data_IF_036853478640
#
_entry.id   IF_036853478640
#
_cell.length_a   1.000
_cell.length_b   1.000
_cell.length_c   1.000
_cell.angle_alpha   90.00
_cell.angle_beta   90.00
_cell.angle_gamma   90.00
#
_symmetry.space_group_name_H-M   'P 1'
#
loop_
_entity.id
_entity.type
_entity.pdbx_description
1 polymer ?
#
# COMPACT_ATOMS: atom_id res chain seq x y z
N UNK A 1 -10.87 -25.27 6.63
CA UNK A 1 -10.92 -24.05 7.56
C UNK A 1 -11.78 -22.59 7.01
N UNK A 2 -12.69 -22.04 7.47
CA UNK A 2 -13.15 -20.87 7.39
C UNK A 2 -12.57 -19.69 7.96
N UNK A 3 -11.97 -18.76 7.58
CA UNK A 3 -11.58 -17.50 8.60
C UNK A 3 -12.33 -16.39 8.27
N UNK A 4 -12.29 -15.14 9.37
CA UNK A 4 -13.26 -14.24 9.01
C UNK A 4 -12.41 -13.52 8.56
N UNK A 5 -13.02 -12.05 7.67
CA UNK A 5 -12.28 -10.66 7.67
C UNK A 5 -12.75 -9.66 8.74
N UNK A 6 -11.49 -8.90 9.03
CA UNK A 6 -11.97 -7.64 9.80
C UNK A 6 -11.52 -6.62 9.07
N UNK A 7 -13.03 -5.63 9.15
CA UNK A 7 -13.28 -4.57 8.57
C UNK A 7 -12.26 -3.80 9.24
N UNK A 8 -12.36 -2.09 9.05
CA UNK A 8 -11.32 -1.43 9.27
C UNK A 8 -12.00 -0.97 11.16
N UNK A 9 -13.53 -1.13 11.57
CA UNK A 9 -14.85 -0.74 12.08
C UNK A 9 -14.10 -2.08 13.53
N UNK A 10 -13.88 -3.02 12.78
CA UNK A 10 -13.92 -4.41 13.65
C UNK A 10 -12.49 -4.20 14.52
N UNK A 11 -11.64 -4.04 13.52
CA UNK A 11 -9.73 -4.20 13.75
C UNK A 11 -9.58 -2.72 14.75
N UNK A 12 -10.61 -1.59 14.82
CA UNK A 12 -10.74 -0.57 16.06
C UNK A 12 -11.41 -0.90 16.97
N UNK A 13 -12.29 -2.01 16.92
CA UNK A 13 -12.55 -2.51 18.35
C UNK A 13 -11.59 -3.11 18.81
N UNK A 14 -10.91 -4.12 18.23
CA UNK A 14 -9.93 -5.12 18.73
C UNK A 14 -8.90 -3.96 19.64
N UNK A 15 -8.42 -3.39 18.84
CA UNK A 15 -7.31 -2.14 19.47
C UNK A 15 -7.69 -1.34 20.78
N UNK A 16 -9.56 -1.01 20.72
CA UNK A 16 -9.43 -0.38 22.24
C UNK A 16 -9.78 -1.37 23.21
N UNK A 17 -9.71 -2.40 23.10
CA UNK A 17 -10.18 -3.53 23.68
C UNK A 17 -8.37 -4.04 24.38
N UNK A 18 -7.77 -4.37 23.51
CA UNK A 18 -6.15 -4.09 23.44
C UNK A 18 -5.70 -2.85 25.03
N UNK A 19 -6.04 -1.66 24.18
CA UNK A 19 -5.12 -0.97 25.04
C UNK A 19 -5.94 -1.05 26.25
N UNK A 20 -7.80 -1.15 26.49
CA UNK A 20 -7.80 -1.28 27.87
C UNK A 20 -7.27 -2.25 28.70
N UNK A 21 -7.11 -3.60 28.34
CA UNK A 21 -6.66 -4.55 29.07
C UNK A 21 -4.97 -4.29 29.51
N UNK A 22 -4.43 -3.64 28.56
CA UNK A 22 -2.78 -3.52 28.73
C UNK A 22 -2.89 -2.12 29.86
N UNK A 23 -4.02 -1.56 29.68
CA UNK A 23 -3.67 -0.25 30.75
C UNK A 23 -3.07 0.82 30.09
N UNK A 24 -3.27 0.85 28.30
CA UNK A 24 -2.91 1.75 28.03
C UNK A 24 -3.71 3.15 27.74
N UNK A 25 -3.52 3.97 28.00
CA UNK A 25 -4.56 5.30 27.78
C UNK A 25 -4.62 5.86 26.61
N UNK A 26 -6.41 5.42 26.36
CA UNK A 26 -6.53 5.79 24.71
C UNK A 26 -6.44 7.39 24.43
N UNK A 27 -6.37 8.50 25.02
CA UNK A 27 -6.28 9.90 25.22
C UNK A 27 -4.88 10.30 24.51
N UNK A 28 -3.56 9.12 25.12
CA UNK A 28 -2.13 9.36 25.11
C UNK A 28 -1.96 8.19 23.38
N UNK A 29 -2.55 7.19 23.28
CA UNK A 29 -2.66 6.74 22.35
C UNK A 29 -4.07 6.14 21.44
N UNK A 30 -4.44 7.22 20.53
CA UNK A 30 -5.62 7.16 19.87
C UNK A 30 -5.87 5.91 19.06
N UNK A 31 -7.01 4.72 18.96
CA UNK A 31 -6.76 3.50 18.81
C UNK A 31 -6.63 3.97 16.90
N UNK A 32 -7.10 4.47 16.20
CA UNK A 32 -6.91 4.70 15.52
C UNK A 32 -5.38 4.96 14.22
N UNK A 33 -4.46 5.99 15.40
CA UNK A 33 -2.97 5.92 14.98
C UNK A 33 -2.31 4.51 15.36
N UNK A 34 -2.74 3.83 16.69
CA UNK A 34 -2.27 2.71 17.39
C UNK A 34 -2.30 1.58 15.79
N UNK A 35 -3.80 1.72 15.25
CA UNK A 35 -4.19 0.90 13.94
C UNK A 35 -2.75 1.26 12.93
N UNK A 36 -2.82 2.49 12.39
CA UNK A 36 -1.75 2.97 11.80
C UNK A 36 -0.31 2.41 11.82
N UNK A 37 -0.29 2.19 12.95
CA UNK A 37 0.78 1.82 13.55
C UNK A 37 1.52 0.40 13.32
N UNK A 38 0.09 -0.47 13.10
CA UNK A 38 0.45 -2.06 12.88
C UNK A 38 0.27 -1.94 11.59
N UNK A 39 -0.72 -1.67 10.42
CA UNK A 39 -0.50 -1.70 9.15
C UNK A 39 0.43 -1.10 8.45
N UNK A 40 1.21 0.32 9.18
CA UNK A 40 3.28 -0.14 8.74
C UNK A 40 3.94 -0.80 9.10
N UNK A 41 3.78 -1.58 10.09
CA UNK A 41 4.53 -2.66 10.51
C UNK A 41 4.34 -3.60 9.54
N UNK A 42 2.81 -3.88 9.26
CA UNK A 42 2.71 -4.92 8.30
C UNK A 42 3.06 -4.92 7.00
N UNK A 43 3.19 -3.63 6.99
CA UNK A 43 3.89 -3.07 5.45
C UNK A 43 4.99 -2.99 5.06
N UNK A 44 5.71 -3.32 6.30
CA UNK A 44 7.22 -3.27 6.33
C UNK A 44 7.37 -4.80 6.41
N UNK A 45 6.18 -5.67 6.13
CA UNK A 45 6.82 -7.47 6.91
C UNK A 45 7.26 -7.62 7.91
N UNK A 46 6.83 -6.61 9.35
CA UNK A 46 7.32 -7.21 10.29
C UNK A 46 6.67 -7.38 11.32
N UNK A 47 6.11 -9.03 11.78
CA UNK A 47 5.24 -9.69 12.46
C UNK A 47 5.52 -8.91 14.27
N UNK A 48 4.28 -9.20 14.69
CA UNK A 48 4.24 -8.26 16.13
C UNK A 48 5.30 -8.62 16.69
N UNK A 49 5.43 -9.38 16.70
CA UNK A 49 7.07 -9.92 17.75
C UNK A 49 8.24 -8.94 17.42
N UNK A 50 8.32 -9.83 16.05
CA UNK A 50 9.55 -9.05 15.31
C UNK A 50 9.33 -7.26 15.57
N UNK A 51 8.65 -6.64 15.76
CA UNK A 51 8.03 -5.46 15.60
C UNK A 51 8.08 -5.49 17.06
N UNK A 52 8.16 -5.73 18.00
CA UNK A 52 8.21 -5.77 19.60
C UNK A 52 9.99 -5.71 19.97
N UNK A 53 10.18 -6.33 19.30
CA UNK A 53 12.44 -7.00 19.22
C UNK A 53 13.12 -5.46 18.70
N UNK A 54 12.39 -4.99 17.62
CA UNK A 54 13.25 -4.17 17.03
C UNK A 54 13.15 -2.66 17.70
N UNK A 55 11.35 -2.14 18.47
CA UNK A 55 10.93 -0.94 19.29
C UNK A 55 12.10 -1.31 21.01
N UNK A 56 11.57 -2.20 21.51
CA UNK A 56 12.45 -2.51 22.69
C UNK A 56 13.99 -2.62 22.33
N UNK A 57 14.92 -2.70 21.11
CA UNK A 57 15.91 -2.62 20.87
C UNK A 57 16.43 -0.96 20.38
N UNK A 58 15.75 -0.06 20.00
CA UNK A 58 15.63 0.86 19.93
C UNK A 58 15.32 1.60 21.19
N UNK A 59 14.91 1.23 22.34
CA UNK A 59 14.46 1.90 23.70
C UNK A 59 13.29 3.06 23.56
N UNK A 60 12.86 2.84 22.33
CA UNK A 60 11.73 3.74 22.24
C UNK A 60 10.26 2.67 23.16
N UNK A 61 10.15 3.75 23.71
CA UNK A 61 9.34 3.31 25.09
C UNK A 61 7.80 3.49 24.58
N UNK A 62 7.14 4.44 23.41
CA UNK A 62 6.08 5.02 23.09
C UNK A 62 5.95 3.59 21.97
N UNK A 63 6.74 3.73 21.27
CA UNK A 63 6.78 2.57 19.99
C UNK A 63 6.40 1.30 21.03
N UNK A 64 7.28 1.13 21.78
CA UNK A 64 7.16 -0.44 22.67
C UNK A 64 5.68 -0.32 23.00
N UNK A 65 5.00 0.79 23.87
CA UNK A 65 3.85 0.16 24.00
C UNK A 65 2.94 -0.09 22.71
N UNK A 66 3.04 0.65 21.33
CA UNK A 66 2.34 0.44 20.51
C UNK A 66 2.72 -1.17 19.64
N UNK A 67 3.88 -1.63 19.65
CA UNK A 67 4.10 -2.95 19.75
C UNK A 67 3.55 -4.19 20.41
N UNK A 68 3.42 -3.81 21.49
CA UNK A 68 2.74 -4.93 22.68
C UNK A 68 1.25 -4.67 22.49
N UNK A 69 0.28 -3.22 21.85
CA UNK A 69 -0.74 -3.35 21.66
C UNK A 69 -0.99 -4.32 20.10
N UNK A 70 -0.12 -4.11 19.39
CA UNK A 70 0.16 -5.22 17.89
C UNK A 70 0.21 -6.72 18.41
N UNK A 71 1.23 -7.00 19.29
CA UNK A 71 0.98 -8.42 19.53
C UNK A 71 -0.33 -9.02 20.29
N UNK A 72 -0.70 -7.52 21.42
CA UNK A 72 -2.34 -8.55 21.63
C UNK A 72 -3.39 -8.44 21.07
N UNK A 73 -3.28 -7.47 19.51
CA UNK A 73 -4.20 -7.75 18.70
C UNK A 73 -3.88 -9.07 17.85
N UNK A 74 -2.96 -9.12 17.34
CA UNK A 74 -3.06 -10.03 16.63
C UNK A 74 -3.05 -11.53 17.23
N UNK A 75 -2.74 -11.92 18.67
CA UNK A 75 -3.67 -12.45 19.17
C UNK A 75 -4.73 -13.48 19.19
N UNK A 76 -5.30 -11.63 19.54
CA UNK A 76 -6.89 -11.80 19.60
C UNK A 76 -7.72 -12.23 17.95
N UNK A 77 -6.96 -12.09 17.15
CA UNK A 77 -7.58 -11.84 15.50
C UNK A 77 -7.12 -13.76 14.93
N UNK A 78 -6.19 -13.89 15.83
CA UNK A 78 -5.60 -15.69 15.87
C UNK A 78 -6.53 -16.63 16.57
N UNK A 79 -6.76 -15.87 17.66
CA UNK A 79 -7.79 -16.59 18.30
C UNK A 79 -9.37 -17.03 17.75
N UNK A 80 -10.06 -15.56 17.54
CA UNK A 80 -10.79 -15.49 16.65
C UNK A 80 -11.38 -16.25 15.48
N UNK A 81 -10.07 -16.48 14.55
CA UNK A 81 -10.17 -17.54 13.10
C UNK A 81 -10.13 -16.29 12.25
N UNK A 82 -9.39 -14.89 12.38
CA UNK A 82 -9.86 -13.92 11.75
C UNK A 82 -8.68 -13.00 11.45
N UNK A 83 -8.53 -12.34 10.24
CA UNK A 83 -7.17 -11.87 9.45
C UNK A 83 -8.02 -10.29 9.39
N UNK A 84 -6.98 -9.29 9.52
CA UNK A 84 -7.45 -7.98 8.66
C UNK A 84 -7.35 -7.79 7.11
N UNK A 85 -7.24 -6.82 6.62
CA UNK A 85 -6.98 -6.78 5.34
C UNK A 85 -5.20 -6.14 5.02
N UNK A 86 -5.03 -6.26 5.38
CA UNK A 86 -3.13 -5.99 5.52
C UNK A 86 -2.69 -7.39 5.99
N UNK A 87 -3.12 -8.56 6.98
CA UNK A 87 -2.98 -9.81 7.17
C UNK A 87 -3.03 -10.62 5.65
N UNK A 88 -4.12 -10.28 5.31
CA UNK A 88 -4.40 -11.30 3.80
C UNK A 88 -2.96 -11.37 2.69
N UNK A 89 -2.66 -9.92 2.58
CA UNK A 89 -1.69 -9.39 2.09
C UNK A 89 -0.46 -9.99 2.34
N UNK A 90 0.10 -9.97 3.89
CA UNK A 90 1.03 -9.57 4.91
C UNK A 90 1.63 -11.88 4.46
N UNK A 91 0.33 -12.34 5.05
CA UNK A 91 0.58 -13.85 4.96
C UNK A 91 0.91 -14.58 3.84
N UNK A 92 -0.17 -13.56 2.65
CA UNK A 92 0.12 -14.52 1.16
C UNK A 92 1.79 -14.22 1.04
N UNK A 93 2.03 -12.78 1.16
CA UNK A 93 3.61 -12.65 0.05
C UNK A 93 4.90 -13.67 1.51
N UNK A 94 4.36 -13.80 2.44
CA UNK A 94 5.34 -14.32 2.78
C UNK A 94 5.04 -15.78 3.16
N UNK A 95 4.19 -16.39 2.45
CA UNK A 95 3.50 -17.77 1.62
C UNK A 95 4.40 -18.58 0.77
N UNK A 96 4.54 -17.10 -0.01
CA UNK A 96 5.02 -17.23 -1.49
C UNK A 96 6.91 -17.16 -1.46
N UNK A 97 6.74 -16.20 -0.56
CA UNK A 97 8.37 -16.02 -0.05
C UNK A 97 8.98 -17.64 0.48
N UNK A 98 8.31 -17.98 1.32
CA UNK A 98 8.75 -19.42 2.36
C UNK A 98 8.06 -20.61 1.31
N UNK A 99 7.72 -20.66 0.69
CA UNK A 99 6.77 -21.89 0.19
C UNK A 99 7.25 -21.98 -1.72
N UNK A 100 8.53 -22.25 -2.03
CA UNK A 100 8.99 -22.43 -3.58
C UNK A 100 7.80 -23.41 -4.58
N UNK A 101 7.45 -23.85 -4.22
CA UNK A 101 6.23 -25.05 -4.56
C UNK A 101 5.19 -24.09 -4.98
N UNK A 102 5.10 -23.55 -3.94
CA UNK A 102 3.26 -22.38 -4.00
C UNK A 102 3.85 -21.27 -5.04
N UNK A 103 4.79 -20.50 -5.26
CA UNK A 103 5.13 -19.70 -5.64
C UNK A 103 5.01 -19.72 -7.22
N UNK A 104 6.08 -20.94 -7.54
CA UNK A 104 5.81 -21.85 -8.63
C UNK A 104 5.37 -22.17 -8.94
N UNK A 105 4.43 -22.47 -8.49
CA UNK A 105 2.20 -22.80 -9.00
C UNK A 105 2.18 -21.20 -9.76
N UNK A 106 2.00 -20.62 -9.01
CA UNK A 106 1.27 -19.34 -9.07
C UNK A 106 1.71 -18.84 -10.19
N UNK A 107 3.22 -18.24 -10.07
CA UNK A 107 4.22 -18.22 -10.95
C UNK A 107 3.86 -18.73 -12.57
N UNK A 108 3.56 -19.83 -12.57
CA UNK A 108 3.15 -20.39 -14.14
C UNK A 108 1.92 -20.27 -14.29
N UNK A 109 1.04 -20.12 -13.35
CA UNK A 109 -0.37 -20.07 -13.54
C UNK A 109 -0.52 -18.66 -14.02
N UNK A 110 0.09 -17.25 -13.70
CA UNK A 110 0.23 -15.93 -14.17
C UNK A 110 0.83 -15.65 -15.16
N UNK A 111 0.56 -15.25 -16.26
CA UNK A 111 1.84 -15.42 -17.47
C UNK A 111 1.68 -14.28 -17.35
N UNK A 112 1.09 -13.39 -17.38
CA UNK A 112 0.94 -11.44 -16.93
C UNK A 112 0.70 -11.35 -15.91
N UNK A 113 0.87 -10.19 -15.31
CA UNK A 113 0.36 -9.08 -14.58
C UNK A 113 0.63 -8.04 -14.65
N UNK A 114 -1.08 -7.30 -14.57
CA UNK A 114 -1.34 -5.92 -14.78
C UNK A 114 -1.79 -5.46 -14.04
N UNK A 115 -1.12 -3.92 -13.38
CA UNK A 115 -1.40 -3.38 -12.07
C UNK A 115 -2.10 -2.20 -12.45
N UNK A 116 -2.92 -1.63 -12.21
CA UNK A 116 -3.67 -0.48 -12.02
C UNK A 116 -3.70 0.45 -11.40
N UNK A 117 -3.55 1.51 -11.28
CA UNK A 117 -3.32 2.64 -10.70
C UNK A 117 -1.77 2.43 -9.39
N UNK A 118 -0.86 1.96 -10.17
CA UNK A 118 0.15 1.73 -9.63
C UNK A 118 0.97 2.79 -8.52
N UNK A 119 0.59 3.86 -9.01
CA UNK A 119 0.85 5.27 -7.63
C UNK A 119 0.43 4.68 -6.45
N UNK A 120 -1.21 4.39 -5.88
CA UNK A 120 -1.04 4.12 -5.13
C UNK A 120 -0.96 2.65 -4.37
N UNK A 121 -0.17 2.19 -4.79
CA UNK A 121 0.25 0.54 -3.87
C UNK A 121 1.05 1.06 -3.31
N UNK A 122 0.82 0.19 -2.34
CA UNK A 122 1.96 -0.14 -0.84
C UNK A 122 3.01 -0.92 -0.83
N UNK A 123 3.89 -0.80 0.23
CA UNK A 123 5.20 -1.90 -0.02
C UNK A 123 4.69 -3.38 -0.45
N UNK A 124 3.88 -3.86 0.71
CA UNK A 124 3.19 -5.13 0.55
C UNK A 124 2.45 -5.52 -0.63
N UNK A 125 1.99 -4.91 -1.52
CA UNK A 125 1.29 -4.74 -2.79
C UNK A 125 2.45 -5.09 -3.48
N UNK A 126 3.28 -3.52 -3.83
CA UNK A 126 4.33 -4.10 -4.62
C UNK A 126 4.89 -5.63 -4.39
N UNK A 127 5.45 -6.17 -2.72
CA UNK A 127 6.32 -7.57 -3.01
C UNK A 127 5.60 -8.42 -3.60
N UNK A 128 3.79 -8.41 -3.42
CA UNK A 128 2.70 -9.68 -3.59
C UNK A 128 3.08 -9.37 -5.62
N UNK A 129 2.74 -8.59 -5.85
CA UNK A 129 2.58 -8.18 -7.55
C UNK A 129 3.89 -8.44 -8.30
N UNK A 130 5.06 -8.27 -7.42
CA UNK A 130 6.53 -8.06 -8.23
C UNK A 130 6.84 -9.88 -7.98
N UNK A 131 6.57 -10.62 -6.72
CA UNK A 131 6.83 -11.82 -6.74
C UNK A 131 6.01 -12.91 -7.56
N UNK A 132 4.89 -12.52 -7.81
CA UNK A 132 3.57 -12.95 -9.01
C UNK A 132 4.51 -13.01 -10.21
N UNK A 133 4.68 -11.88 -10.88
CA UNK A 133 5.46 -11.80 -12.14
C UNK A 133 6.85 -12.53 -12.38
N UNK A 134 7.63 -12.57 -11.17
CA UNK A 134 8.91 -12.96 -11.58
C UNK A 134 8.83 -14.08 -12.06
N UNK A 135 7.89 -15.36 -12.91
CA UNK A 135 7.56 -16.32 -13.54
C UNK A 135 7.87 -16.01 -15.11
N UNK A 136 7.40 -14.81 -15.62
CA UNK A 136 7.29 -14.43 -17.01
C UNK A 136 7.96 -13.08 -17.27
N UNK A 137 8.47 -12.25 -16.04
CA UNK A 137 8.42 -10.75 -16.32
C UNK A 137 7.47 -10.43 -17.06
N UNK A 138 6.52 -10.70 -17.32
CA UNK A 138 5.41 -10.00 -18.38
C UNK A 138 4.77 -9.32 -17.25
N UNK A 139 4.78 -8.18 -16.76
CA UNK A 139 4.76 -6.99 -15.56
C UNK A 139 4.38 -5.94 -16.65
N UNK A 140 3.16 -5.70 -16.60
CA UNK A 140 2.49 -4.35 -17.18
C UNK A 140 1.96 -3.26 -15.90
N UNK A 141 2.09 -2.41 -15.53
CA UNK A 141 1.83 -1.64 -14.39
C UNK A 141 1.36 0.12 -15.40
N UNK A 142 -0.04 0.26 -14.70
CA UNK A 142 -0.20 1.69 -15.20
C UNK A 142 -0.91 2.40 -14.14
N UNK A 143 -0.20 3.91 -14.38
CA UNK A 143 -0.20 4.99 -13.17
C UNK A 143 -0.27 6.35 -13.37
N UNK A 144 -0.24 6.91 -12.51
CA UNK A 144 -0.09 8.61 -12.98
C UNK A 144 0.47 9.25 -11.23
N UNK A 145 1.44 9.04 -11.52
CA UNK A 145 2.69 10.10 -10.61
C UNK A 145 2.01 11.24 -9.89
N UNK A 146 1.32 12.01 -11.25
CA UNK A 146 0.54 13.12 -10.49
C UNK A 146 -0.73 13.15 -9.54
N UNK A 147 -1.29 11.82 -9.84
CA UNK A 147 -2.32 11.58 -9.17
C UNK A 147 -2.31 10.85 -7.87
N UNK A 148 -1.06 10.45 -7.23
CA UNK A 148 -0.71 9.86 -6.13
C UNK A 148 -1.01 10.89 -4.62
N UNK A 149 -1.95 10.54 -4.41
CA UNK A 149 -2.45 11.49 -2.90
C UNK A 149 -2.99 10.50 -1.96
N UNK A 150 -2.90 8.94 -1.34
CA UNK A 150 -3.12 8.35 -1.02
C UNK A 150 -1.84 7.81 0.32
N UNK A 151 -0.59 8.80 0.05
CA UNK A 151 0.17 8.46 0.86
C UNK A 151 -0.04 8.39 2.58
N UNK A 152 -1.07 8.80 2.74
CA UNK A 152 -1.18 8.36 4.42
C UNK A 152 -2.26 7.11 4.29
N UNK A 153 -2.48 6.21 3.61
CA UNK A 153 -2.81 5.26 3.24
C UNK A 153 -1.42 4.03 3.12
N UNK A 154 -0.72 4.64 3.24
CA UNK A 154 0.73 3.84 3.12
C UNK A 154 1.27 3.59 1.74
N UNK A 155 0.45 4.46 0.46
CA UNK A 155 0.93 4.19 -0.84
C UNK A 155 2.19 5.17 -0.71
N UNK A 156 3.43 4.43 -1.61
CA UNK A 156 4.28 4.66 -1.77
C UNK A 156 4.52 5.21 -3.43
N UNK A 157 4.76 6.31 -3.70
CA UNK A 157 5.39 6.91 -5.18
C UNK A 157 6.59 6.59 -5.81
N UNK A 158 7.39 5.84 -4.56
CA UNK A 158 9.04 5.68 -5.14
C UNK A 158 8.37 4.16 -5.67
N UNK A 159 7.09 3.39 -5.58
CA UNK A 159 7.30 2.23 -6.44
C UNK A 159 6.92 2.14 -7.79
N UNK A 160 6.11 3.67 -8.69
CA UNK A 160 5.98 4.14 -9.56
C UNK A 160 7.41 4.83 -10.30
N UNK A 161 8.17 5.37 -9.54
CA UNK A 161 9.16 6.36 -9.73
C UNK A 161 10.36 5.67 -10.41
N UNK A 162 10.61 4.65 -9.26
CA UNK A 162 11.76 3.59 -9.42
C UNK A 162 11.41 2.52 -10.52
N UNK A 163 9.97 2.50 -10.71
CA UNK A 163 10.02 0.90 -11.75
C UNK A 163 11.23 0.79 -13.07
N UNK A 164 11.17 1.54 -13.68
CA UNK A 164 12.25 1.57 -14.48
C UNK A 164 13.56 1.11 -14.20
N UNK A 165 13.78 1.66 -12.92
CA UNK A 165 15.33 1.04 -12.16
C UNK A 165 15.15 -0.09 -11.95
N UNK A 166 14.36 -0.46 -11.50
CA UNK A 166 14.19 -2.19 -11.08
C UNK A 166 13.86 -3.24 -12.32
N UNK A 167 13.07 -2.84 -13.22
CA UNK A 167 12.92 -3.58 -14.18
C UNK A 167 13.81 -3.00 -16.12
N UNK A 168 14.99 -3.22 -15.65
CA UNK A 168 15.81 -2.60 -16.79
C UNK A 168 15.27 -2.95 -17.74
N UNK A 169 15.20 -2.36 -18.84
CA UNK A 169 14.50 -2.61 -20.72
C UNK A 169 13.22 -2.54 -20.83
N UNK A 170 12.00 -2.11 -19.15
CA UNK A 170 11.10 -1.72 -19.55
C UNK A 170 10.56 -0.76 -20.57
N UNK A 171 9.25 -0.22 -21.07
CA UNK A 171 9.01 0.36 -22.48
C UNK A 171 7.59 1.17 -21.44
N UNK A 172 8.24 1.95 -21.83
CA UNK A 172 7.36 3.33 -20.85
C UNK A 172 6.89 4.40 -21.87
N UNK A 173 5.58 3.84 -22.19
CA UNK A 173 4.49 4.28 -22.89
C UNK A 173 3.88 5.33 -22.20
N UNK A 174 3.76 7.22 -22.63
CA UNK A 174 3.23 8.37 -21.79
C UNK A 174 1.79 8.60 -22.79
N UNK A 175 0.21 8.39 -21.98
CA UNK A 175 -0.94 8.30 -22.29
C UNK A 175 -1.02 9.77 -22.11
N UNK A 176 -0.84 10.79 -23.23
CA UNK A 176 -1.06 12.40 -22.97
C UNK A 176 -2.14 12.88 -23.41
N UNK A 177 -2.69 12.15 -24.26
CA UNK A 177 -4.40 12.98 -24.77
C UNK A 177 -5.27 12.16 -24.11
N UNK A 178 -6.42 13.45 -23.73
CA UNK A 178 -7.06 13.79 -22.42
C UNK A 178 -8.43 13.23 -23.39
N UNK A 179 -9.38 12.42 -23.15
CA UNK A 179 -10.57 12.10 -23.98
C UNK A 179 -11.23 12.64 -23.04
N UNK A 180 -11.22 13.41 -21.86
CA UNK A 180 -12.50 13.66 -20.28
C UNK A 180 -12.87 14.90 -20.70
N UNK A 181 -12.00 16.08 -20.70
CA UNK A 181 -11.83 17.44 -20.08
C UNK A 181 -11.58 18.03 -21.34
N UNK A 182 -12.02 19.64 -21.68
CA UNK A 182 -11.95 20.26 -22.78
C UNK A 182 -10.49 21.35 -22.19
N UNK A 183 -10.08 22.03 -23.48
CA UNK A 183 -8.58 22.73 -23.01
C UNK A 183 -8.79 23.58 -22.30
N UNK A 184 -9.33 24.19 -21.84
CA UNK A 184 -9.25 25.41 -20.29
C UNK A 184 -9.65 24.58 -19.17
N UNK A 185 -9.62 23.41 -19.11
CA UNK A 185 -10.23 22.52 -18.12
C UNK A 185 -8.38 21.84 -17.64
N UNK A 186 -7.86 21.37 -18.67
CA UNK A 186 -6.54 20.71 -18.90
C UNK A 186 -5.48 21.70 -18.70
N UNK A 187 -5.82 22.93 -19.45
CA UNK A 187 -4.87 24.06 -19.03
C UNK A 187 -4.77 24.60 -17.56
N UNK A 188 -5.41 24.49 -16.82
CA UNK A 188 -5.80 24.94 -15.27
C UNK A 188 -5.11 23.61 -14.66
N UNK A 189 -5.59 22.30 -15.00
CA UNK A 189 -4.95 21.40 -14.05
C UNK A 189 -3.47 21.06 -14.54
N UNK A 190 -2.77 21.41 -15.71
CA UNK A 190 -1.87 21.59 -16.09
C UNK A 190 -0.45 22.70 -15.04
N UNK A 191 -1.38 23.81 -14.81
CA UNK A 191 -0.84 25.09 -14.24
C UNK A 191 -0.74 24.80 -13.00
N UNK A 192 -1.63 23.90 -12.53
CA UNK A 192 -1.66 23.79 -10.72
C UNK A 192 -0.46 22.75 -10.92
N UNK A 193 -0.99 21.63 -11.59
CA UNK A 193 0.78 20.63 -11.00
C UNK A 193 1.56 20.67 -11.73
N UNK A 194 2.07 21.87 -12.24
CA UNK A 194 3.59 22.22 -12.59
C UNK A 194 4.49 22.44 -11.72
N UNK A 195 3.66 22.93 -10.36
CA UNK A 195 4.01 23.33 -8.55
C UNK A 195 4.41 22.64 -8.36
N UNK A 196 4.15 21.02 -8.58
CA UNK A 196 5.00 19.50 -7.76
C UNK A 196 5.64 19.51 -8.13
N UNK A 197 7.06 19.36 -7.27
CA UNK A 197 8.28 18.70 -7.75
C UNK A 197 8.31 17.01 -7.61
N UNK A 198 9.46 16.87 -8.61
CA UNK A 198 9.74 15.15 -8.51
C UNK A 198 8.89 14.26 -9.14
N UNK A 199 8.32 14.76 -10.16
CA UNK A 199 7.61 13.92 -11.17
C UNK A 199 8.10 13.73 -12.35
N UNK A 200 7.87 12.58 -13.04
CA UNK A 200 8.13 12.36 -14.28
C UNK A 200 7.87 13.35 -15.19
N UNK A 201 6.88 14.20 -15.10
CA UNK A 201 6.56 15.15 -15.89
C UNK A 201 5.74 14.41 -17.24
N UNK A 202 4.48 15.32 -17.49
CA UNK A 202 3.46 15.26 -18.63
C UNK A 202 3.01 16.78 -18.87
N UNK A 203 2.22 16.37 -20.27
CA UNK A 203 1.45 17.70 -19.92
C UNK A 203 0.12 16.63 -21.15
N UNK A 204 -0.90 16.93 -20.11
CA UNK A 204 -2.08 16.45 -20.79
C UNK A 204 -2.62 17.53 -22.11
N UNK A 205 -2.56 17.19 -22.79
CA UNK A 205 -3.32 17.65 -24.12
C UNK A 205 -4.91 16.90 -24.73
N UNK A 206 -5.62 17.93 -25.29
CA UNK A 206 -6.98 17.45 -25.94
C UNK A 206 -7.15 18.15 -27.46
N UNK A 207 -7.86 16.92 -27.90
CA UNK A 207 -8.64 17.40 -29.36
C UNK A 207 -10.32 17.98 -28.85
N UNK A 208 -10.84 17.97 -27.86
CA UNK A 208 -12.19 18.39 -27.62
C UNK A 208 -11.66 20.30 -27.86
N UNK A 209 -12.85 20.31 -27.93
CA UNK A 209 -12.84 21.70 -28.18
C UNK A 209 -12.07 22.92 -26.94
N UNK A 210 -12.52 23.90 -27.10
CA UNK A 210 -12.29 25.05 -25.83
C UNK A 210 -12.79 24.76 -24.44
N UNK A 211 -14.21 24.24 -24.75
CA UNK A 211 -15.22 24.48 -23.31
C UNK A 211 -15.35 25.91 -22.81
N UNK A 212 -16.32 25.69 -22.12
CA UNK A 212 -16.17 26.85 -21.54
C UNK A 212 -15.19 27.64 -20.25
N UNK A 213 -15.19 28.97 -19.96
CA UNK A 213 -14.48 29.48 -19.17
C UNK A 213 -14.22 28.90 -17.78
N UNK A 214 -13.32 28.38 -17.28
CA UNK A 214 -12.88 28.68 -15.43
C UNK A 214 -13.71 30.24 -14.82
N UNK A 215 -14.49 30.21 -14.05
CA UNK A 215 -14.73 31.16 -13.54
C UNK A 215 -14.52 30.72 -11.85
#
# INVERSE_FOLDING_TARGET
>A
SSFTIYDTDDSLRVVKDCLKDLNIDEKQFPPRSVLGYISRAKDAMKLAEEYLADCERAGDFRLTKIAKVYVEYQRRLWEASALDFDDIILHTVRLLQQHEDVRAFYQRKFRYVLIDEYQDTNNLQYLLASTLAGGYENFCVVGDDDQSIYRFRGATIENILSFEEQYKGCRVIRLEENYRSTKHILEASNAVIRNNQGRKGKELWTKAGEGDKLT
#
